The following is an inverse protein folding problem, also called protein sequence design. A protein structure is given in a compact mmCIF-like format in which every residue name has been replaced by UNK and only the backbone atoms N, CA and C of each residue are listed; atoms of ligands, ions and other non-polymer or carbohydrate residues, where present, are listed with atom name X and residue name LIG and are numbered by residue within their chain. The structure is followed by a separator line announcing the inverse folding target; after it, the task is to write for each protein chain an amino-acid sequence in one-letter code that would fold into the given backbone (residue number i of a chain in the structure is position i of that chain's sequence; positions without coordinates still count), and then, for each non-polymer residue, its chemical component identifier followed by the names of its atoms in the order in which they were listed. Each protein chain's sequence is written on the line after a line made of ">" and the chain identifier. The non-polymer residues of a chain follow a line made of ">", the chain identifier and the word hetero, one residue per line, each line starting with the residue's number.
data_IF_653709493192
#
_entry.id   IF_653709493192
#
_cell.length_a   1.000
_cell.length_b   1.000
_cell.length_c   1.000
_cell.angle_alpha   90.00
_cell.angle_beta   90.00
_cell.angle_gamma   90.00
#
_symmetry.space_group_name_H-M   'P 1'
#
loop_
_entity.id
_entity.type
_entity.pdbx_description
1 polymer ?
#
# COMPACT_ATOMS: atom_id res chain seq x y z
N UNK A 1 -5.86 12.60 4.09
CA UNK A 1 -4.39 12.00 4.38
C UNK A 1 -3.39 13.05 4.42
N UNK A 2 -2.94 14.34 4.02
CA UNK A 2 -1.99 14.53 4.62
C UNK A 2 -1.56 14.64 6.00
N UNK A 3 -1.91 15.06 7.03
CA UNK A 3 -2.40 15.02 8.57
C UNK A 3 -2.16 13.96 9.10
N UNK A 4 -2.58 12.55 8.66
CA UNK A 4 -2.59 11.36 8.86
C UNK A 4 -1.16 10.54 8.46
N UNK A 5 -0.38 11.22 7.43
CA UNK A 5 1.24 11.05 6.73
C UNK A 5 1.79 11.57 7.55
N UNK A 6 1.69 12.47 8.05
CA UNK A 6 2.64 13.76 8.44
C UNK A 6 2.79 13.82 10.42
N UNK A 7 1.71 13.41 10.82
CA UNK A 7 1.03 13.17 12.27
C UNK A 7 1.12 11.94 12.83
N UNK A 8 0.81 10.82 11.90
CA UNK A 8 0.59 9.61 12.51
C UNK A 8 1.47 8.93 12.65
N UNK A 9 0.93 7.49 14.00
CA UNK A 9 1.87 7.01 13.58
C UNK A 9 2.23 6.07 12.83
N UNK A 10 3.47 5.46 12.68
CA UNK A 10 3.44 4.60 11.97
C UNK A 10 4.05 3.06 11.95
N UNK A 11 3.64 2.22 11.45
CA UNK A 11 3.52 0.65 11.42
C UNK A 11 3.78 -0.12 10.48
N UNK A 12 5.01 -0.88 9.77
CA UNK A 12 5.07 -1.85 8.81
C UNK A 12 4.83 -3.47 9.03
N UNK A 13 4.38 -3.83 8.27
CA UNK A 13 3.92 -5.43 7.91
C UNK A 13 4.99 -5.64 6.73
N UNK A 14 5.64 -6.38 7.34
CA UNK A 14 6.33 -7.74 6.03
C UNK A 14 5.82 -8.88 5.97
N UNK A 15 5.85 -8.85 4.19
CA UNK A 15 4.97 -10.00 3.89
C UNK A 15 6.06 -10.75 3.25
N UNK A 16 7.25 -11.08 3.13
CA UNK A 16 8.21 -11.34 2.65
C UNK A 16 8.57 -11.49 1.23
N UNK A 17 9.51 -11.42 0.83
CA UNK A 17 10.36 -11.51 -0.76
C UNK A 17 9.91 -10.39 -0.92
N UNK A 18 10.35 -9.59 -0.39
CA UNK A 18 10.92 -7.61 -0.44
C UNK A 18 8.96 -6.79 -0.78
N UNK A 19 8.16 -7.75 -0.28
CA UNK A 19 6.61 -7.39 -0.16
C UNK A 19 6.20 -6.53 0.88
N UNK A 20 5.84 -5.63 1.33
CA UNK A 20 5.44 -4.75 2.22
C UNK A 20 4.07 -4.03 2.94
N UNK A 21 3.10 -3.60 3.89
CA UNK A 21 2.12 -2.93 3.93
C UNK A 21 2.77 -1.66 5.18
N UNK A 22 3.16 -0.43 4.72
CA UNK A 22 3.09 0.74 5.86
C UNK A 22 2.07 1.55 5.92
N UNK A 23 1.42 1.18 7.02
CA UNK A 23 0.21 1.91 7.87
C UNK A 23 0.42 3.25 8.72
N UNK A 24 -0.27 4.42 7.95
CA UNK A 24 0.25 5.78 8.88
C UNK A 24 -1.61 5.80 9.38
N UNK A 25 -1.13 5.92 10.67
CA UNK A 25 -2.85 5.97 11.65
C UNK A 25 -2.80 7.30 12.43
N UNK A 26 -3.76 8.07 12.72
CA UNK A 26 -4.27 9.23 13.72
C UNK A 26 -5.61 8.18 14.17
N UNK A 27 -6.12 8.64 15.71
CA UNK A 27 -7.12 8.20 15.94
C UNK A 27 -8.48 8.65 15.24
N UNK A 28 -8.41 9.36 14.02
CA UNK A 28 -9.21 9.56 13.27
C UNK A 28 -9.37 8.62 12.05
N UNK A 29 -7.93 8.55 11.59
CA UNK A 29 -7.87 7.74 10.10
C UNK A 29 -7.06 7.30 9.93
N UNK A 30 -6.98 6.36 9.03
CA UNK A 30 -5.51 5.80 8.54
C UNK A 30 -5.36 5.93 6.80
N UNK A 31 -3.89 5.60 6.62
CA UNK A 31 -3.70 5.88 5.53
C UNK A 31 -2.56 4.58 5.17
N UNK A 32 -2.36 4.08 3.54
CA UNK A 32 -1.67 2.51 4.05
C UNK A 32 -0.73 3.04 2.32
N UNK A 33 0.07 2.23 2.33
CA UNK A 33 0.94 1.83 1.21
C UNK A 33 1.60 0.53 0.84
N UNK A 34 1.19 0.08 -0.39
CA UNK A 34 1.00 -1.59 -0.42
C UNK A 34 2.77 -1.44 -1.01
N UNK A 35 3.63 -1.73 -1.01
CA UNK A 35 5.23 -1.98 -1.80
C UNK A 35 5.42 -3.20 -2.16
N UNK A 36 6.19 -2.94 -3.20
CA UNK A 36 6.22 -4.70 -3.75
C UNK A 36 7.67 -4.12 -4.65
N UNK A 37 8.86 -4.56 -3.54
CA UNK A 37 10.22 -3.91 -4.22
C UNK A 37 10.56 -4.80 -4.80
N UNK A 38 10.17 -5.82 -5.15
CA UNK A 38 10.93 -6.86 -6.38
C UNK A 38 10.98 -6.41 -7.59
N UNK A 39 11.96 -7.28 -7.88
CA UNK A 39 12.18 -6.39 -9.43
C UNK A 39 11.52 -7.12 -10.53
N UNK A 40 11.12 -8.48 -10.68
CA UNK A 40 10.73 -9.36 -11.68
C UNK A 40 9.04 -10.03 -11.05
N UNK A 41 8.88 -10.22 -9.98
CA UNK A 41 7.50 -10.98 -9.96
C UNK A 41 6.54 -9.95 -8.84
N UNK A 42 5.20 -10.23 -9.67
CA UNK A 42 3.92 -9.65 -8.74
C UNK A 42 3.95 -10.59 -7.89
N UNK A 43 2.79 -9.77 -6.62
CA UNK A 43 2.60 -10.65 -5.38
C UNK A 43 0.90 -10.43 -5.78
N UNK A 44 0.73 -10.95 -4.43
CA UNK A 44 -0.82 -11.16 -4.36
C UNK A 44 -0.80 -11.37 -2.67
N UNK A 45 -1.20 -9.84 -1.87
CA UNK A 45 -1.42 -10.16 -0.18
C UNK A 45 -2.98 -10.05 0.17
N UNK A 46 -3.06 -10.46 1.18
CA UNK A 46 -4.36 -10.09 1.66
C UNK A 46 -3.75 -9.41 2.77
N UNK A 47 -4.50 -7.83 3.36
CA UNK A 47 -4.25 -6.72 4.00
C UNK A 47 -5.38 -6.43 4.56
N UNK A 48 -5.73 -6.59 5.69
CA UNK A 48 -6.77 -6.20 6.36
C UNK A 48 -8.42 -6.85 5.75
N UNK A 49 -7.98 -8.09 5.37
CA UNK A 49 -9.23 -8.85 4.77
C UNK A 49 -9.28 -8.51 3.18
N UNK A 50 -8.66 -7.40 2.81
CA UNK A 50 -8.47 -7.60 1.34
C UNK A 50 -7.81 -8.00 0.61
N UNK A 51 -7.84 -8.96 -0.75
CA UNK A 51 -6.80 -9.19 -1.76
C UNK A 51 -6.37 -8.07 -2.78
N UNK A 52 -5.11 -7.26 -2.85
CA UNK A 52 -4.46 -7.04 -2.82
C UNK A 52 -3.73 -7.47 -4.28
N UNK A 53 -3.72 -7.30 -5.83
CA UNK A 53 -2.40 -7.63 -6.71
C UNK A 53 -1.15 -6.30 -6.49
N UNK A 54 -0.34 -6.19 -6.01
CA UNK A 54 0.91 -5.15 -5.99
C UNK A 54 2.02 -5.25 -6.79
N UNK A 55 2.09 -5.73 -8.43
CA UNK A 55 2.87 -5.52 -9.27
C UNK A 55 4.62 -5.59 -8.85
N UNK A 56 5.41 -6.40 -9.63
CA UNK A 56 6.89 -5.65 -9.36
C UNK A 56 7.23 -4.17 -9.95
N UNK A 57 7.41 -3.90 -8.76
CA UNK A 57 8.51 -2.21 -8.33
C UNK A 57 7.18 -1.33 -8.65
N UNK A 58 6.22 -1.32 -8.17
CA UNK A 58 4.91 -0.38 -8.13
C UNK A 58 5.06 -0.22 -6.39
N UNK A 59 4.58 0.95 -6.30
CA UNK A 59 3.88 1.56 -5.19
C UNK A 59 1.89 1.43 -5.29
N UNK A 60 1.79 0.55 -4.41
CA UNK A 60 -0.09 0.99 -4.22
C UNK A 60 -0.32 1.71 -3.36
N UNK A 61 -0.88 2.83 -3.56
CA UNK A 61 -1.45 3.82 -2.62
C UNK A 61 -2.85 3.47 -2.16
N UNK A 62 -3.18 3.48 -1.23
CA UNK A 62 -4.30 2.70 -0.26
C UNK A 62 -4.95 3.80 0.59
N UNK A 63 -5.63 4.87 0.09
CA UNK A 63 -5.75 6.35 1.04
C UNK A 63 -6.54 5.93 2.52
N UNK A 64 -7.61 5.17 2.49
CA UNK A 64 -8.11 4.89 3.82
C UNK A 64 -8.29 3.25 4.04
N UNK A 65 -6.71 2.72 3.71
CA UNK A 65 -6.48 1.36 3.82
C UNK A 65 -7.62 0.20 3.37
N UNK A 66 -8.56 0.88 2.51
CA UNK A 66 -9.46 -0.05 2.09
C UNK A 66 -9.79 -0.25 0.84
N UNK A 67 -9.63 0.93 0.04
CA UNK A 67 -9.84 1.01 -1.75
C UNK A 67 -8.70 1.88 -2.32
N UNK A 68 -7.80 1.08 -3.24
CA UNK A 68 -6.52 1.30 -4.04
C UNK A 68 -7.37 2.72 -4.36
N UNK A 69 -6.53 3.75 -4.34
CA UNK A 69 -6.69 5.05 -5.05
C UNK A 69 -5.67 5.44 -5.95
N UNK A 70 -4.61 4.57 -6.06
CA UNK A 70 -3.48 4.79 -6.99
C UNK A 70 -2.53 3.61 -6.84
N UNK A 71 -2.35 3.12 -8.42
CA UNK A 71 -1.08 2.72 -8.33
C UNK A 71 -0.20 2.85 -9.45
N UNK A 72 1.57 2.81 -9.28
CA UNK A 72 2.19 3.28 -10.64
C UNK A 72 2.28 2.61 -11.60
N UNK A 73 2.21 1.23 -11.60
CA UNK A 73 2.28 -0.04 -12.38
C UNK A 73 0.88 0.55 -13.08
N UNK A 74 -0.19 0.99 -12.93
CA UNK A 74 -1.78 0.78 -13.54
C UNK A 74 -1.46 1.99 -14.49
N UNK A 75 -1.09 2.55 -15.60
CA UNK A 75 -1.61 3.26 -16.83
C UNK A 75 -2.55 3.55 -17.54
N UNK A 76 -3.46 4.33 -16.88
CA UNK A 76 -4.66 4.52 -17.92
C UNK A 76 -4.42 4.89 -19.25
N UNK A 77 -4.76 4.21 -20.59
CA UNK A 77 -4.60 4.73 -21.37
C UNK A 77 -6.49 5.46 -21.67
N UNK A 78 -6.33 6.78 -22.09
CA UNK A 78 -7.22 7.23 -22.62
C UNK A 78 -7.70 7.22 -24.15
#
# INVERSE_FOLDING_TARGET
>A
MEMTLTHGSVSTIDFNNSVSATIYATNESSSCFLGNANSTTDATINFQGNQYMVPAWPVTIVPDCKNEGYNTAKVIYI
#
